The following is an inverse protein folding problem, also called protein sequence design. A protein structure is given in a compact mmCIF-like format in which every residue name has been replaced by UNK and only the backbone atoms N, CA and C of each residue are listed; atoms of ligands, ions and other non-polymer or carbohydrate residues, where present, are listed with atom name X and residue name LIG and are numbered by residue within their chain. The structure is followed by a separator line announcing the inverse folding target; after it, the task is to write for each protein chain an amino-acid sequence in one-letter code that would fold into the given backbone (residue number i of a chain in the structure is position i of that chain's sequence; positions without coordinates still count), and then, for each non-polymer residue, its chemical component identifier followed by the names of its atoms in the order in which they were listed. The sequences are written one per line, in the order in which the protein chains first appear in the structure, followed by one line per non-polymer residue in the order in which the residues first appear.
data_IF_154780834374
#
_entry.id   IF_154780834374
#
_cell.length_a   1.000
_cell.length_b   1.000
_cell.length_c   1.000
_cell.angle_alpha   90.00
_cell.angle_beta   90.00
_cell.angle_gamma   90.00
#
_symmetry.space_group_name_H-M   'P 1'
#
loop_
_entity.id
_entity.type
_entity.pdbx_description
1 polymer ?
#
# COMPACT_ATOMS: atom_id res chain seq x y z
N UNK A 1 -41.51 47.42 34.91
CA UNK A 1 -41.74 46.52 34.86
C UNK A 1 -40.49 45.39 34.81
N UNK A 2 -39.84 45.37 36.01
CA UNK A 2 -38.62 44.55 35.95
C UNK A 2 -38.85 43.28 36.02
N UNK A 3 -38.75 42.66 34.80
CA UNK A 3 -39.20 41.16 34.84
C UNK A 3 -37.55 40.17 35.81
N UNK A 4 -38.22 40.02 37.01
CA UNK A 4 -37.41 38.98 37.66
C UNK A 4 -37.05 37.65 37.12
N UNK A 5 -36.43 37.67 36.16
CA UNK A 5 -35.97 36.08 35.36
C UNK A 5 -35.44 35.36 36.71
N UNK A 6 -35.98 34.57 37.15
CA UNK A 6 -35.97 33.73 38.11
C UNK A 6 -34.19 33.01 37.91
N UNK A 7 -33.60 32.25 38.66
CA UNK A 7 -32.33 32.04 38.70
C UNK A 7 -32.21 30.90 37.56
N UNK A 8 -33.25 29.86 37.65
CA UNK A 8 -33.39 28.60 36.78
C UNK A 8 -33.64 28.92 35.16
N UNK A 9 -34.34 30.65 34.85
CA UNK A 9 -34.64 31.07 33.48
C UNK A 9 -33.53 31.54 32.99
N UNK A 10 -32.14 32.22 33.83
CA UNK A 10 -30.83 32.43 33.67
C UNK A 10 -29.87 31.55 32.98
N UNK A 11 -30.07 30.44 34.28
CA UNK A 11 -29.40 29.36 33.76
C UNK A 11 -29.44 28.06 32.59
N UNK A 12 -30.84 28.25 32.24
CA UNK A 12 -31.19 27.98 31.04
C UNK A 12 -30.61 28.47 29.63
N UNK A 13 -30.55 29.98 29.71
CA UNK A 13 -29.74 30.62 28.66
C UNK A 13 -28.40 30.79 29.12
N UNK A 14 -27.66 30.61 30.01
CA UNK A 14 -26.11 30.60 29.81
C UNK A 14 -25.97 28.98 29.14
N UNK A 15 -27.12 27.81 29.83
CA UNK A 15 -26.70 26.49 29.16
C UNK A 15 -26.74 26.93 27.48
N UNK A 16 -28.03 27.37 26.69
CA UNK A 16 -28.30 27.39 25.04
C UNK A 16 -27.21 28.63 25.23
N UNK A 17 -26.88 29.48 25.51
CA UNK A 17 -25.12 30.28 25.03
C UNK A 17 -23.79 29.36 24.63
N UNK A 18 -23.82 28.50 26.08
CA UNK A 18 -22.43 27.90 26.06
C UNK A 18 -22.53 26.56 24.97
N UNK A 19 -24.10 26.33 24.46
CA UNK A 19 -23.65 25.04 23.73
C UNK A 19 -23.82 25.79 21.75
N UNK A 20 -24.60 27.12 22.07
CA UNK A 20 -24.42 28.17 20.44
C UNK A 20 -23.47 28.36 20.60
N UNK A 21 -22.15 28.81 21.44
CA UNK A 21 -20.95 29.36 21.33
C UNK A 21 -19.85 27.63 21.50
N UNK A 22 -20.69 26.75 21.78
CA UNK A 22 -19.79 25.39 21.48
C UNK A 22 -19.77 25.07 19.74
N UNK A 23 -20.87 25.01 19.47
CA UNK A 23 -21.37 25.08 18.16
C UNK A 23 -20.72 26.10 16.79
N UNK A 24 -21.00 27.36 17.37
CA UNK A 24 -20.09 28.11 16.43
C UNK A 24 -18.61 28.35 16.51
N UNK A 25 -18.14 27.78 17.47
CA UNK A 25 -16.69 27.57 17.87
C UNK A 25 -15.94 26.21 17.20
N UNK A 26 -16.60 25.31 16.60
CA UNK A 26 -16.05 24.31 15.82
C UNK A 26 -15.71 23.23 17.02
N UNK A 27 -15.97 23.77 18.24
CA UNK A 27 -15.20 22.77 19.61
C UNK A 27 -16.16 21.22 19.87
N UNK A 28 -17.14 20.98 18.79
CA UNK A 28 -17.44 19.79 18.67
C UNK A 28 -17.24 19.21 17.29
N UNK A 29 -16.29 20.01 16.30
CA UNK A 29 -15.66 18.92 15.29
C UNK A 29 -14.29 18.35 16.47
N UNK A 30 -15.01 16.96 16.33
CA UNK A 30 -13.97 15.79 17.05
C UNK A 30 -12.98 16.05 16.20
N UNK A 31 -11.82 16.25 16.20
CA UNK A 31 -10.48 16.66 15.81
C UNK A 31 -10.13 14.99 15.39
N UNK A 32 -10.15 14.67 13.95
CA UNK A 32 -10.56 13.47 12.84
C UNK A 32 -9.33 12.34 13.34
N UNK A 33 -8.13 12.90 14.42
CA UNK A 33 -6.69 11.89 14.81
C UNK A 33 -7.06 12.24 15.94
N UNK A 34 -7.62 12.50 16.70
CA UNK A 34 -7.61 12.32 18.39
C UNK A 34 -8.45 10.91 18.65
N UNK A 35 -7.73 10.22 18.95
CA UNK A 35 -7.82 8.97 19.30
C UNK A 35 -6.49 8.30 19.38
N UNK A 36 -6.57 7.02 20.28
CA UNK A 36 -5.68 5.95 20.85
C UNK A 36 -5.32 4.66 20.10
N UNK A 37 -7.11 4.61 19.42
CA UNK A 37 -7.14 3.81 18.24
C UNK A 37 -6.60 4.14 16.78
N UNK A 38 -5.61 3.59 16.64
CA UNK A 38 -4.82 4.20 15.28
C UNK A 38 -4.00 2.65 14.76
N UNK A 39 -4.24 2.32 13.55
CA UNK A 39 -3.32 1.58 12.24
C UNK A 39 -3.52 1.98 11.23
N UNK A 40 -2.52 0.89 10.27
CA UNK A 40 -2.30 1.68 8.95
C UNK A 40 -3.50 0.82 8.02
N UNK A 41 -4.27 1.12 7.05
CA UNK A 41 -5.13 0.56 6.38
C UNK A 41 -4.40 0.46 4.96
N UNK A 42 -5.03 -1.00 4.60
CA UNK A 42 -4.88 -0.98 3.26
C UNK A 42 -5.75 -0.22 2.33
N UNK A 43 -5.24 0.98 1.36
CA UNK A 43 -6.27 1.98 0.37
C UNK A 43 -6.49 1.10 -0.63
N UNK A 44 -5.55 0.54 -1.30
CA UNK A 44 -5.82 -0.14 -2.62
C UNK A 44 -4.90 -1.72 -2.97
N UNK A 45 -5.90 -2.06 -3.98
CA UNK A 45 -4.97 -3.23 -4.62
C UNK A 45 -5.04 -3.47 -6.04
N UNK A 46 -3.68 -3.13 -6.83
CA UNK A 46 -4.50 -2.56 -7.99
C UNK A 46 -3.15 -3.59 -8.90
N UNK A 47 -3.97 -4.49 -9.88
CA UNK A 47 -3.26 -4.94 -11.01
C UNK A 47 -2.84 -4.37 -12.25
N UNK A 48 -1.48 -4.20 -12.49
CA UNK A 48 -1.30 -3.35 -13.48
C UNK A 48 -0.24 -4.88 -14.73
N UNK A 49 -1.08 -4.62 -15.59
CA UNK A 49 -0.68 -5.93 -16.75
C UNK A 49 -0.89 -5.26 -18.01
N UNK A 50 0.32 -5.80 -18.84
CA UNK A 50 0.11 -5.43 -20.12
C UNK A 50 -0.85 -6.72 -21.18
N UNK A 51 -0.37 -6.67 -22.59
CA UNK A 51 -1.62 -6.89 -23.16
C UNK A 51 -1.32 -8.61 -22.95
N UNK A 52 0.17 -9.18 -22.55
CA UNK A 52 0.64 -10.97 -22.21
C UNK A 52 -0.43 -10.99 -20.67
N UNK A 53 -0.62 -10.10 -19.94
CA UNK A 53 -1.68 -10.78 -19.11
C UNK A 53 -0.09 -10.64 -17.77
N UNK A 54 0.63 -10.05 -18.09
CA UNK A 54 1.70 -9.98 -17.21
C UNK A 54 2.12 -9.09 -16.69
N UNK A 55 2.40 -8.28 -15.65
CA UNK A 55 3.19 -7.02 -14.51
C UNK A 55 3.02 -6.93 -13.44
N UNK A 56 2.23 -6.29 -12.83
CA UNK A 56 2.62 -5.79 -11.35
C UNK A 56 1.33 -5.96 -10.56
N UNK A 57 1.40 -6.26 -9.15
CA UNK A 57 0.73 -6.46 -8.52
C UNK A 57 0.78 -5.35 -7.08
N UNK A 58 0.21 -4.10 -7.03
CA UNK A 58 0.67 -2.86 -6.07
C UNK A 58 -0.26 -3.09 -5.04
N UNK A 59 0.54 -2.88 -3.38
CA UNK A 59 -0.12 -2.67 -2.51
C UNK A 59 -0.26 -1.19 -1.78
N UNK A 60 -1.20 -0.51 -1.88
CA UNK A 60 -1.41 1.16 -1.12
C UNK A 60 -1.62 0.85 0.00
N UNK A 61 -1.49 1.33 1.29
CA UNK A 61 -1.38 1.94 2.69
C UNK A 61 -1.38 3.09 2.80
N UNK A 62 -2.50 3.73 3.86
CA UNK A 62 -2.01 4.56 4.53
C UNK A 62 -0.41 4.77 4.90
N UNK A 63 -0.18 6.08 4.74
CA UNK A 63 1.96 6.18 5.06
C UNK A 63 1.80 6.51 6.79
N UNK A 64 1.14 6.53 7.09
CA UNK A 64 0.93 6.63 8.76
C UNK A 64 -0.42 6.01 9.61
N UNK A 65 -0.16 5.15 10.71
CA UNK A 65 -1.01 4.84 11.94
C UNK A 65 -2.05 6.25 11.84
N UNK A 66 -3.32 6.02 11.16
CA UNK A 66 -4.69 6.32 11.42
C UNK A 66 -5.37 6.18 12.17
N UNK A 67 -6.51 7.26 12.33
CA UNK A 67 -7.65 6.79 12.82
C UNK A 67 -8.36 5.97 11.80
N UNK A 68 -10.02 5.41 12.25
CA UNK A 68 -10.95 5.06 11.38
C UNK A 68 -11.47 5.61 10.68
N UNK A 69 -11.95 7.12 11.32
CA UNK A 69 -12.17 8.22 10.54
C UNK A 69 -11.67 8.96 9.89
N UNK A 70 -9.76 9.29 9.59
CA UNK A 70 -9.12 9.83 8.83
C UNK A 70 -8.98 8.68 7.70
N UNK A 71 -9.01 7.64 8.00
CA UNK A 71 -8.99 6.88 6.93
C UNK A 71 -10.03 6.22 5.93
N UNK A 72 -11.62 6.52 6.25
CA UNK A 72 -13.06 7.27 5.79
C UNK A 72 -12.75 8.28 4.88
N UNK A 73 -12.12 9.37 5.86
CA UNK A 73 -11.59 10.73 4.41
C UNK A 73 -10.69 10.44 3.71
N UNK A 74 -9.74 9.75 3.76
CA UNK A 74 -9.06 9.74 2.60
C UNK A 74 -9.56 8.83 1.66
N UNK A 75 -10.22 7.77 1.99
CA UNK A 75 -10.71 7.40 1.01
C UNK A 75 -11.99 8.19 -0.19
N UNK A 76 -12.63 9.43 0.35
CA UNK A 76 -13.05 10.66 -0.29
C UNK A 76 -12.42 11.28 -1.16
N UNK A 77 -10.74 10.81 -1.11
CA UNK A 77 -10.05 12.08 -1.85
C UNK A 77 -10.18 12.03 -3.01
N UNK A 78 -10.97 12.08 -3.89
CA UNK A 78 -10.86 12.01 -5.39
C UNK A 78 -9.68 12.06 -6.85
N UNK A 79 -8.88 13.00 -6.13
CA UNK A 79 -7.61 12.97 -6.55
C UNK A 79 -6.57 11.94 -7.01
N UNK A 80 -6.66 11.22 -5.72
CA UNK A 80 -5.88 9.59 -5.58
C UNK A 80 -6.41 8.99 -6.28
N UNK A 81 -7.91 8.42 -6.61
CA UNK A 81 -8.19 7.56 -7.12
C UNK A 81 -8.19 8.08 -8.46
N UNK A 82 -8.38 9.40 -9.23
CA UNK A 82 -7.81 9.73 -10.31
C UNK A 82 -6.35 9.69 -10.93
N UNK A 83 -5.72 9.57 -9.40
CA UNK A 83 -4.06 9.23 -10.38
C UNK A 83 -4.02 7.66 -10.54
N UNK A 84 -4.14 6.91 -9.91
CA UNK A 84 -3.84 5.22 -9.83
C UNK A 84 -5.22 5.15 -11.44
N UNK A 85 -6.14 5.32 -11.66
CA UNK A 85 -6.05 5.20 -13.08
C UNK A 85 -6.01 6.10 -14.07
N UNK A 86 -4.27 6.90 -13.97
CA UNK A 86 -4.00 7.55 -14.60
C UNK A 86 -2.69 6.10 -14.79
N UNK A 87 -2.43 5.73 -13.43
CA UNK A 87 -1.33 4.61 -13.52
C UNK A 87 -2.10 3.84 -14.54
N UNK A 88 -2.85 3.34 -14.27
CA UNK A 88 -3.21 2.40 -15.34
C UNK A 88 -3.44 2.22 -16.54
N UNK A 89 -3.59 3.38 -16.80
CA UNK A 89 -3.85 3.90 -18.51
C UNK A 89 -2.46 3.94 -18.93
N UNK A 90 -1.48 4.79 -18.15
CA UNK A 90 -0.13 4.99 -19.00
C UNK A 90 0.70 3.87 -18.84
N UNK A 91 0.74 2.84 -18.00
CA UNK A 91 1.83 1.98 -17.77
C UNK A 91 2.54 1.28 -18.76
N UNK A 92 0.84 0.73 -19.96
CA UNK A 92 1.62 -0.25 -20.95
C UNK A 92 2.19 0.86 -21.65
N UNK A 93 1.78 1.80 -22.26
CA UNK A 93 2.73 2.78 -22.81
C UNK A 93 3.88 2.89 -22.64
N UNK A 94 4.41 3.27 -21.59
CA UNK A 94 5.63 3.84 -20.60
C UNK A 94 6.60 2.87 -20.64
N UNK A 95 5.96 1.16 -20.58
CA UNK A 95 6.71 0.07 -20.73
C UNK A 95 6.45 -0.78 -22.00
N UNK A 96 6.26 0.38 -23.11
CA UNK A 96 5.84 -0.59 -24.90
C UNK A 96 5.20 -1.75 -24.64
N UNK A 97 4.56 -1.77 -24.01
CA UNK A 97 3.50 -3.08 -23.61
C UNK A 97 3.84 -4.20 -22.74
N UNK A 98 4.91 -3.93 -22.55
CA UNK A 98 6.33 -5.46 -22.59
C UNK A 98 6.69 -5.12 -20.96
N UNK A 99 5.74 -5.45 -19.66
CA UNK A 99 6.35 -5.46 -18.30
C UNK A 99 7.07 -6.26 -17.58
N UNK A 100 6.62 -7.19 -18.66
CA UNK A 100 7.99 -8.44 -18.12
C UNK A 100 9.15 -8.19 -18.67
N UNK A 101 9.34 -7.21 -19.20
CA UNK A 101 11.02 -7.04 -19.51
C UNK A 101 12.03 -5.77 -18.73
N UNK A 102 10.61 -5.31 -18.06
CA UNK A 102 11.07 -4.40 -16.94
C UNK A 102 11.58 -4.81 -15.63
N UNK A 103 12.59 -4.10 -14.72
CA UNK A 103 13.40 -4.16 -13.84
C UNK A 103 12.36 -4.02 -12.85
N UNK A 104 11.50 -4.61 -11.69
CA UNK A 104 10.66 -3.77 -10.54
C UNK A 104 11.32 -3.16 -10.53
N UNK A 105 12.40 -2.32 -9.85
CA UNK A 105 12.55 -1.01 -9.41
C UNK A 105 12.33 0.50 -10.80
N UNK A 106 12.75 -0.45 -11.88
CA UNK A 106 12.37 0.79 -12.88
C UNK A 106 11.04 1.12 -12.77
N UNK A 107 10.13 0.18 -12.62
CA UNK A 107 8.87 0.13 -12.53
C UNK A 107 8.55 1.31 -11.36
N UNK A 108 8.57 0.71 -10.61
CA UNK A 108 8.60 1.30 -9.06
C UNK A 108 8.59 2.86 -9.16
N UNK A 109 10.36 3.31 -9.28
CA UNK A 109 10.82 4.88 -9.65
C UNK A 109 9.96 5.46 -10.54
N UNK A 110 9.39 4.85 -11.79
CA UNK A 110 8.12 5.42 -12.20
C UNK A 110 6.87 5.45 -11.92
N UNK A 111 5.93 4.55 -10.92
CA UNK A 111 5.39 4.47 -10.36
C UNK A 111 4.68 5.34 -8.95
N UNK A 112 6.43 5.97 -8.38
CA UNK A 112 6.28 6.90 -7.25
C UNK A 112 5.62 7.94 -7.73
N UNK A 113 5.54 8.45 -9.01
CA UNK A 113 4.82 9.67 -9.71
C UNK A 113 3.41 9.90 -9.07
N UNK A 114 2.82 8.70 -8.95
CA UNK A 114 1.14 8.90 -9.00
C UNK A 114 0.88 8.82 -7.82
N UNK A 115 1.84 8.33 -6.19
CA UNK A 115 1.77 8.88 -5.16
C UNK A 115 1.54 9.59 -4.62
N UNK A 116 0.56 10.83 -5.16
CA UNK A 116 0.26 12.30 -5.11
C UNK A 116 -0.26 12.99 -3.76
N UNK A 117 -1.12 11.88 -2.88
CA UNK A 117 -1.37 12.56 -1.62
C UNK A 117 -0.55 11.96 -0.28
N UNK A 118 -0.05 12.71 0.23
CA UNK A 118 0.89 12.45 1.31
C UNK A 118 0.59 11.39 2.36
N UNK A 119 -0.49 10.90 2.67
CA UNK A 119 -1.67 9.87 3.73
C UNK A 119 -1.63 8.85 2.63
N UNK A 120 -0.85 8.77 1.83
CA UNK A 120 -1.75 6.93 1.07
C UNK A 120 0.11 7.11 0.21
N UNK A 121 0.44 6.37 0.39
CA UNK A 121 1.81 5.49 -0.80
C UNK A 121 1.63 4.12 -1.42
N UNK A 122 2.45 3.57 -2.13
CA UNK A 122 3.17 2.50 -2.58
C UNK A 122 3.69 1.96 -1.44
N UNK A 123 3.73 0.49 -0.84
CA UNK A 123 4.20 -0.75 0.08
C UNK A 123 4.67 -1.67 -0.02
N UNK A 124 3.89 -2.27 -1.43
CA UNK A 124 4.16 -3.25 -1.78
C UNK A 124 4.04 -3.31 -3.13
N UNK A 125 4.95 -4.60 -4.09
CA UNK A 125 4.67 -4.85 -5.55
C UNK A 125 5.11 -6.38 -5.47
N UNK A 126 4.37 -7.09 -6.09
CA UNK A 126 4.74 -8.45 -6.68
C UNK A 126 4.48 -8.42 -8.46
N UNK A 127 5.69 -9.12 -8.47
CA UNK A 127 5.64 -9.48 -10.02
C UNK A 127 4.26 -10.52 -10.38
N UNK A 128 3.74 -9.97 -11.15
CA UNK A 128 1.84 -11.29 -11.16
C UNK A 128 2.23 -11.33 -12.66
N UNK A 129 1.63 -12.06 -12.80
CA UNK A 129 1.37 -13.21 -14.56
C UNK A 129 1.72 -14.64 -14.59
N UNK A 130 0.90 -15.41 -15.49
CA UNK A 130 1.42 -16.52 -15.47
C UNK A 130 3.17 -16.86 -16.12
N UNK A 131 2.90 -15.89 -17.10
CA UNK A 131 4.60 -16.11 -17.80
C UNK A 131 6.39 -16.02 -16.28
N UNK A 132 5.59 -14.40 -15.29
CA UNK A 132 6.73 -14.19 -14.37
C UNK A 132 6.27 -15.89 -13.30
N UNK A 133 5.56 -16.33 -13.08
CA UNK A 133 5.21 -17.50 -12.01
C UNK A 133 5.97 -18.68 -12.65
N UNK A 134 6.16 -19.03 -14.47
CA UNK A 134 6.81 -19.75 -14.73
C UNK A 134 8.13 -19.41 -14.71
N UNK A 135 9.11 -18.24 -15.28
CA UNK A 135 10.16 -17.81 -14.85
C UNK A 135 10.94 -17.82 -13.41
N UNK A 136 10.42 -17.23 -12.08
CA UNK A 136 10.90 -18.03 -10.85
C UNK A 136 10.33 -19.68 -10.39
N UNK A 137 9.80 -20.29 -11.14
CA UNK A 137 9.63 -21.81 -10.96
C UNK A 137 10.78 -22.49 -11.52
N UNK A 138 11.63 -21.93 -12.30
CA UNK A 138 12.54 -22.78 -13.38
C UNK A 138 14.08 -23.01 -12.38
N UNK A 139 14.22 -24.59 -12.36
CA UNK A 139 15.38 -24.72 -11.69
C UNK A 139 16.70 -24.32 -11.83
N UNK A 140 17.69 -24.12 -10.82
CA UNK A 140 19.01 -23.48 -10.55
C UNK A 140 19.82 -24.42 -9.97
N UNK A 141 20.98 -24.59 -10.90
CA UNK A 141 22.09 -25.58 -9.92
C UNK A 141 22.58 -25.47 -8.74
N UNK A 142 22.15 -24.14 -7.78
CA UNK A 142 21.94 -24.09 -6.16
C UNK A 142 21.15 -25.28 -5.81
N UNK A 143 19.96 -25.25 -6.63
CA UNK A 143 18.95 -26.06 -5.61
C UNK A 143 18.42 -27.09 -6.30
N UNK A 144 18.71 -28.48 -6.42
CA UNK A 144 18.46 -29.36 -7.66
C UNK A 144 17.21 -30.08 -7.24
N UNK A 145 16.73 -29.80 -6.22
CA UNK A 145 16.01 -30.58 -5.41
C UNK A 145 14.57 -29.88 -4.69
N UNK A 146 13.69 -28.81 -5.54
CA UNK A 146 12.34 -28.15 -5.04
C UNK A 146 11.26 -28.89 -6.39
N UNK A 147 10.58 -29.36 -5.45
CA UNK A 147 9.31 -29.48 -6.45
C UNK A 147 7.98 -28.44 -5.18
N UNK A 148 8.01 -27.03 -6.11
CA UNK A 148 6.86 -26.11 -6.30
C UNK A 148 5.66 -26.61 -6.33
N UNK A 149 4.61 -26.59 -5.49
CA UNK A 149 3.22 -27.36 -6.61
C UNK A 149 3.27 -25.71 -6.84
N UNK A 150 2.47 -26.01 -7.90
CA UNK A 150 1.87 -25.00 -9.00
C UNK A 150 1.06 -23.72 -8.62
N UNK A 151 0.28 -23.39 -6.81
CA UNK A 151 -0.59 -23.31 -6.14
C UNK A 151 -0.31 -22.35 -5.28
N UNK A 152 0.95 -22.51 -4.85
CA UNK A 152 1.96 -21.03 -3.92
C UNK A 152 2.76 -19.93 -4.80
N UNK A 153 2.55 -19.07 -4.14
CA UNK A 153 3.28 -17.42 -4.67
C UNK A 153 4.61 -17.66 -4.23
N UNK A 154 4.06 -18.64 -3.12
CA UNK A 154 6.13 -18.33 -2.61
C UNK A 154 7.09 -18.74 -3.85
N UNK A 155 8.55 -17.81 -3.50
CA UNK A 155 9.27 -18.16 -4.40
C UNK A 155 8.97 -16.80 -5.08
N UNK A 156 8.12 -15.89 -5.52
CA UNK A 156 7.78 -14.44 -6.40
C UNK A 156 8.41 -13.55 -5.75
N UNK A 157 8.81 -12.89 -7.06
CA UNK A 157 9.92 -11.66 -6.61
C UNK A 157 8.85 -10.73 -5.91
N UNK A 158 9.31 -10.06 -4.88
CA UNK A 158 8.82 -9.22 -4.09
C UNK A 158 9.39 -7.87 -4.08
N UNK A 159 8.57 -6.67 -3.64
CA UNK A 159 9.51 -5.49 -3.13
C UNK A 159 8.25 -4.86 -2.02
N UNK A 160 9.14 -4.82 -0.55
CA UNK A 160 8.53 -4.35 0.35
C UNK A 160 8.89 -2.57 1.06
N UNK A 161 8.08 -2.19 1.38
CA UNK A 161 8.35 -0.27 1.76
C UNK A 161 9.36 0.00 1.88
N UNK A 162 10.06 -0.65 2.69
CA UNK A 162 11.33 0.12 2.56
C UNK A 162 12.70 -0.43 1.37
N UNK A 163 12.01 -1.53 0.63
CA UNK A 163 12.95 -1.47 -0.82
C UNK A 163 12.24 -0.42 -1.72
N UNK A 164 10.98 -0.14 -1.75
CA UNK A 164 10.11 1.08 -2.46
C UNK A 164 10.54 2.42 -2.09
N UNK A 165 10.96 2.74 -0.52
CA UNK A 165 11.45 3.95 0.17
C UNK A 165 12.51 3.50 0.65
N UNK A 166 13.59 3.51 0.52
CA UNK A 166 14.91 2.91 1.42
C UNK A 166 14.91 4.21 2.50
N UNK A 167 15.36 3.89 3.22
CA UNK A 167 15.81 5.10 4.04
C UNK A 167 17.10 5.68 3.74
N UNK A 168 18.12 5.56 3.21
CA UNK A 168 19.36 5.51 2.83
C UNK A 168 18.88 5.37 1.45
N UNK A 169 19.24 6.51 0.78
CA UNK A 169 18.82 6.26 -1.05
C UNK A 169 20.25 5.52 -1.90
N UNK A 170 21.56 5.46 -1.47
CA UNK A 170 22.48 5.38 -1.63
C UNK A 170 22.38 3.64 -1.33
N UNK A 171 21.39 2.66 -0.43
CA UNK A 171 21.50 1.12 -0.29
C UNK A 171 21.52 0.30 -1.70
N UNK A 172 22.14 -0.64 -1.78
CA UNK A 172 21.83 -1.52 -2.72
C UNK A 172 20.67 -1.83 -3.22
N UNK A 173 19.95 -1.94 -4.54
CA UNK A 173 18.89 -2.64 -4.69
C UNK A 173 19.03 -3.97 -4.02
N UNK A 174 17.77 -4.57 -3.66
CA UNK A 174 17.15 -5.96 -2.47
C UNK A 174 16.00 -6.51 -3.01
N UNK A 175 16.55 -8.17 -4.24
CA UNK A 175 15.67 -8.51 -4.73
C UNK A 175 14.62 -9.39 -3.63
N UNK A 176 13.80 -9.54 -3.05
CA UNK A 176 13.07 -10.47 -2.33
C UNK A 176 12.35 -11.19 -2.63
N UNK A 177 12.68 -12.48 -2.10
CA UNK A 177 11.20 -13.67 -2.87
C UNK A 177 10.24 -13.98 -1.78
N UNK A 178 8.84 -14.26 -2.31
CA UNK A 178 7.86 -14.16 -0.95
C UNK A 178 7.76 -15.35 -0.12
N UNK A 179 7.83 -14.75 1.08
CA UNK A 179 8.15 -16.11 2.21
C UNK A 179 9.51 -16.91 1.46
N UNK A 180 10.40 -16.53 1.19
CA UNK A 180 11.83 -16.89 1.43
C UNK A 180 12.75 -15.66 1.83
N UNK A 181 14.16 -16.62 2.68
CA UNK A 181 14.77 -16.01 3.48
C UNK A 181 15.70 -15.66 2.31
N UNK A 182 16.33 -16.35 1.19
CA UNK A 182 16.85 -15.69 0.14
C UNK A 182 17.17 -14.07 -0.17
N UNK A 183 17.70 -13.58 -0.32
CA UNK A 183 17.77 -12.49 -1.34
C UNK A 183 18.70 -12.11 -2.00
N UNK A 184 18.09 -11.42 -3.51
CA UNK A 184 19.66 -11.60 -4.19
C UNK A 184 20.00 -9.96 -5.04
N UNK A 185 20.75 -9.69 -4.94
CA UNK A 185 21.32 -8.15 -5.66
C UNK A 185 21.01 -7.80 -7.04
N UNK A 186 20.30 -8.86 -7.81
CA UNK A 186 19.51 -8.92 -9.49
C UNK A 186 18.56 -9.28 -9.86
N UNK A 187 17.58 -9.19 -10.38
CA UNK A 187 16.39 -9.79 -10.88
C UNK A 187 17.35 -10.86 -11.65
N UNK A 188 16.87 -12.17 -10.48
CA UNK A 188 17.63 -13.52 -11.43
C UNK A 188 16.71 -14.36 -12.07
N UNK A 189 15.21 -14.24 -11.90
CA UNK A 189 14.17 -14.77 -12.21
C UNK A 189 14.50 -16.31 -12.91
N UNK A 190 14.88 -17.01 -11.47
CA UNK A 190 14.59 -18.33 -11.03
C UNK A 190 14.23 -18.54 -10.01
N UNK A 191 14.02 -19.92 -9.47
CA UNK A 191 13.26 -20.55 -7.77
C UNK A 191 14.44 -20.40 -6.94
N UNK A 192 14.18 -19.41 -5.95
CA UNK A 192 14.67 -19.46 -4.81
C UNK A 192 14.16 -20.15 -3.42
N UNK A 193 13.04 -20.51 -3.32
CA UNK A 193 12.66 -21.40 -2.74
C UNK A 193 13.24 -22.24 -2.41
N UNK A 194 13.83 -22.39 -0.55
CA UNK A 194 14.50 -23.88 0.07
C UNK A 194 13.46 -24.55 0.22
N UNK A 195 13.90 -25.77 0.65
CA UNK A 195 13.27 -26.84 1.80
C UNK A 195 12.83 -26.15 2.98
N UNK A 196 13.60 -25.73 3.84
CA UNK A 196 13.25 -25.13 5.03
C UNK A 196 11.86 -24.18 4.67
N UNK A 197 12.29 -23.35 3.68
CA UNK A 197 11.21 -22.40 3.10
C UNK A 197 9.40 -22.95 2.93
N UNK A 198 9.91 -23.77 2.23
CA UNK A 198 8.61 -24.68 1.56
C UNK A 198 8.35 -25.53 2.96
N UNK A 199 8.73 -26.45 4.13
CA UNK A 199 7.88 -26.69 5.22
C UNK A 199 7.91 -25.74 6.05
N UNK A 200 8.21 -24.26 6.25
CA UNK A 200 7.86 -23.39 7.04
C UNK A 200 5.85 -22.77 6.50
N UNK A 201 5.67 -22.71 4.87
CA UNK A 201 4.77 -22.78 4.21
C UNK A 201 3.50 -23.67 4.41
N UNK A 202 3.98 -25.00 4.53
CA UNK A 202 2.90 -25.73 4.62
C UNK A 202 2.67 -26.22 6.23
N UNK A 203 3.38 -25.52 7.37
CA UNK A 203 2.65 -25.17 8.57
C UNK A 203 1.17 -24.14 9.10
#
# INVERSE_FOLDING_TARGET
MVLLVGGTTSFILLIAAIGLCRSCMGLDEIDIDNSYMVKRYQFDRAYIEDSTGNGYELLWYTTDYVTVKRYKEILTRQQIWDSYQRLEAEAGDHFNHRLIDTDIYDFVEWAKQFDIDPDVRLTNIWVYGTEYKRLYRQPTEHFPEIATPFAYDIGILYLEENDVYPYNPEDDRKYRYWQCRTTSSSDERFNHVTQEDYSRVKK
#
